data_IF_242471536301
#
_entry.id   IF_242471536301
#
_cell.length_a   1.000
_cell.length_b   1.000
_cell.length_c   1.000
_cell.angle_alpha   90.00
_cell.angle_beta   90.00
_cell.angle_gamma   90.00
#
_symmetry.space_group_name_H-M   'P 1'
#
loop_
_entity.id
_entity.type
_entity.pdbx_description
1 polymer ?
#
# COMPACT_ATOMS: atom_id res chain seq x y z
N UNK A 1 38.28 -59.36 -15.10
CA UNK A 1 37.26 -58.92 -14.38
C UNK A 1 35.58 -59.82 -13.65
N UNK A 2 36.49 -59.71 -12.18
CA UNK A 2 34.99 -60.59 -11.47
C UNK A 2 34.02 -60.02 -10.96
N UNK A 3 33.26 -60.96 -10.52
CA UNK A 3 32.37 -62.28 -10.24
C UNK A 3 31.06 -62.28 -10.51
N UNK A 4 30.43 -63.24 -10.94
CA UNK A 4 29.53 -64.59 -10.34
C UNK A 4 28.88 -64.18 -9.83
N UNK A 5 27.42 -65.18 -10.42
CA UNK A 5 25.87 -64.76 -10.02
C UNK A 5 25.94 -65.64 -8.46
N UNK A 6 24.70 -65.52 -8.20
CA UNK A 6 23.62 -66.42 -7.30
C UNK A 6 23.90 -67.26 -5.81
N UNK A 7 22.14 -66.71 -5.95
CA UNK A 7 21.27 -67.51 -4.95
C UNK A 7 21.59 -67.94 -3.30
N UNK A 8 20.79 -67.82 -2.29
CA UNK A 8 19.31 -68.29 -1.92
C UNK A 8 18.79 -67.72 -0.91
N UNK A 9 17.42 -67.38 -0.74
CA UNK A 9 16.65 -68.00 0.51
C UNK A 9 16.60 -67.54 2.10
N UNK A 10 15.75 -66.53 2.60
CA UNK A 10 14.98 -67.22 3.72
C UNK A 10 14.68 -65.59 4.45
N UNK A 11 13.14 -65.92 4.56
CA UNK A 11 12.77 -64.97 5.81
C UNK A 11 10.97 -64.01 5.30
N UNK A 12 10.14 -65.16 5.10
CA UNK A 12 9.03 -64.67 4.61
C UNK A 12 8.26 -64.08 6.57
N UNK A 13 7.67 -63.31 6.71
CA UNK A 13 6.70 -62.57 7.45
C UNK A 13 5.79 -61.55 7.29
N UNK A 14 4.13 -62.79 6.57
CA UNK A 14 3.26 -61.59 5.62
C UNK A 14 2.66 -61.37 6.91
N UNK A 15 2.38 -59.71 7.31
CA UNK A 15 1.24 -59.27 8.19
C UNK A 15 0.70 -58.21 6.85
N UNK A 16 -0.27 -58.71 6.19
CA UNK A 16 -0.95 -57.77 5.58
C UNK A 16 -1.85 -56.66 6.26
N UNK A 17 -2.03 -55.33 5.49
CA UNK A 17 -3.24 -54.79 4.88
C UNK A 17 -3.47 -53.59 4.06
N UNK A 18 -3.75 -53.64 3.14
CA UNK A 18 -4.27 -52.19 2.66
C UNK A 18 -3.60 -50.98 2.50
N UNK A 19 -2.89 -50.81 1.46
CA UNK A 19 -2.18 -49.68 0.48
C UNK A 19 -3.83 -49.62 0.10
N UNK A 20 -4.24 -47.82 0.45
CA UNK A 20 -4.89 -47.04 -0.12
C UNK A 20 -4.49 -45.78 -0.82
N UNK A 21 -5.16 -46.27 -2.11
CA UNK A 21 -4.21 -45.24 -3.40
C UNK A 21 -5.11 -43.98 -3.46
N UNK A 22 -4.50 -42.98 -3.15
CA UNK A 22 -5.27 -41.41 -3.22
C UNK A 22 -6.41 -41.19 -4.35
N UNK A 23 -7.70 -40.89 -3.89
CA UNK A 23 -8.52 -40.82 -4.39
C UNK A 23 -8.99 -39.07 -4.97
N UNK A 24 -9.53 -38.79 -5.43
CA UNK A 24 -10.06 -37.29 -5.47
C UNK A 24 -10.84 -37.14 -4.50
N UNK A 25 -11.17 -36.15 -3.58
CA UNK A 25 -12.68 -35.95 -3.71
C UNK A 25 -11.76 -34.14 -2.36
N UNK A 26 -12.09 -33.21 -1.98
CA UNK A 26 -13.57 -32.77 -1.87
C UNK A 26 -12.96 -31.76 -1.27
N UNK A 27 -13.78 -30.13 -2.09
CA UNK A 27 -13.54 -28.74 -1.43
C UNK A 27 -13.62 -28.93 -0.01
N UNK A 28 -13.25 -28.84 0.77
CA UNK A 28 -13.50 -28.47 2.56
C UNK A 28 -13.49 -27.17 2.55
N UNK A 29 -15.22 -26.83 2.97
CA UNK A 29 -15.65 -25.67 3.79
C UNK A 29 -14.53 -25.51 4.81
N UNK A 30 -13.89 -24.35 4.61
CA UNK A 30 -13.31 -23.55 5.40
C UNK A 30 -13.73 -22.85 6.51
N UNK A 31 -14.57 -23.47 8.05
CA UNK A 31 -15.13 -22.99 8.99
C UNK A 31 -15.19 -21.57 9.38
N UNK A 32 -16.29 -21.09 9.31
CA UNK A 32 -15.77 -19.96 9.78
C UNK A 32 -15.65 -19.47 11.38
N UNK A 33 -14.08 -19.34 11.47
CA UNK A 33 -14.39 -18.94 13.09
C UNK A 33 -13.81 -17.40 12.98
N UNK A 34 -14.62 -16.33 13.19
CA UNK A 34 -14.77 -14.85 13.33
C UNK A 34 -13.84 -14.97 14.61
N UNK A 35 -12.50 -13.93 14.36
CA UNK A 35 -11.80 -13.96 15.69
C UNK A 35 -13.01 -12.74 16.81
N UNK A 36 -13.37 -13.68 17.76
CA UNK A 36 -13.98 -13.27 18.83
C UNK A 36 -12.66 -12.83 19.90
N UNK A 37 -12.44 -11.59 20.17
CA UNK A 37 -11.38 -11.26 20.85
C UNK A 37 -11.36 -11.50 22.48
N UNK A 38 -10.79 -12.60 22.88
CA UNK A 38 -10.25 -12.80 24.13
C UNK A 38 -10.07 -11.77 24.97
N UNK A 39 -11.75 -12.03 26.00
CA UNK A 39 -11.59 -10.83 26.85
C UNK A 39 -10.61 -11.38 27.86
N UNK A 40 -10.09 -10.18 28.41
CA UNK A 40 -8.78 -10.10 29.53
C UNK A 40 -7.74 -11.17 29.64
N UNK A 41 -6.44 -10.15 29.53
CA UNK A 41 -5.47 -10.27 29.48
C UNK A 41 -3.98 -9.77 28.81
N UNK A 42 -4.29 -9.67 27.74
CA UNK A 42 -3.26 -9.16 26.88
C UNK A 42 -3.39 -8.09 25.82
N UNK A 43 -3.21 -7.33 25.76
CA UNK A 43 -3.35 -5.86 25.35
C UNK A 43 -3.89 -6.19 23.28
N UNK A 44 -4.95 -5.63 23.30
CA UNK A 44 -5.69 -5.92 22.06
C UNK A 44 -4.69 -4.67 21.29
N UNK A 45 -3.33 -5.27 20.47
CA UNK A 45 -2.47 -4.51 19.74
C UNK A 45 -3.21 -3.79 18.40
N UNK A 46 -3.86 -4.51 17.99
CA UNK A 46 -5.01 -3.96 16.36
C UNK A 46 -5.79 -2.84 17.05
N UNK A 47 -6.12 -2.81 18.02
CA UNK A 47 -6.92 -2.18 18.57
C UNK A 47 -6.24 -0.80 18.62
N UNK A 48 -5.08 -0.57 19.36
CA UNK A 48 -4.13 0.32 20.14
C UNK A 48 -3.62 0.86 18.59
N UNK A 49 -3.47 0.16 17.56
CA UNK A 49 -2.75 0.63 16.02
C UNK A 49 -3.94 1.41 15.47
N UNK A 50 -5.07 1.04 16.09
CA UNK A 50 -5.75 1.24 14.74
C UNK A 50 -6.48 3.18 15.80
N UNK A 51 -6.50 3.12 16.71
CA UNK A 51 -6.71 3.84 17.95
C UNK A 51 -5.75 5.55 16.86
N UNK A 52 -4.37 4.65 16.87
CA UNK A 52 -3.59 5.91 16.63
C UNK A 52 -3.50 6.52 15.42
N UNK A 53 -3.90 5.59 14.88
CA UNK A 53 -4.30 5.84 13.56
C UNK A 53 -5.54 7.08 12.98
N UNK A 54 -6.17 6.73 13.91
CA UNK A 54 -7.77 7.78 14.12
C UNK A 54 -8.40 7.47 13.01
N UNK A 55 -7.93 6.16 12.60
CA UNK A 55 -9.51 5.73 11.46
C UNK A 55 -10.34 4.56 11.99
N UNK A 56 -11.60 4.11 11.61
CA UNK A 56 -12.61 2.74 11.83
C UNK A 56 -11.33 2.09 10.82
N UNK A 57 -11.16 0.94 11.73
CA UNK A 57 -10.86 -0.18 10.99
C UNK A 57 -12.12 -1.09 9.99
N UNK A 58 -11.76 -1.45 9.17
CA UNK A 58 -12.82 -2.00 7.83
C UNK A 58 -12.16 -3.09 7.72
N UNK A 59 -11.51 -3.71 8.23
CA UNK A 59 -10.85 -5.19 8.21
C UNK A 59 -10.81 -6.15 8.98
N UNK A 60 -10.92 -7.25 9.01
CA UNK A 60 -10.36 -8.19 10.24
C UNK A 60 -9.65 -8.47 10.39
N UNK A 61 -8.86 -8.81 11.33
CA UNK A 61 -7.82 -9.51 11.86
C UNK A 61 -7.71 -10.97 12.06
N UNK A 62 -7.20 -11.76 11.68
CA UNK A 62 -7.39 -13.66 12.26
C UNK A 62 -6.38 -14.35 11.98
N UNK A 63 -6.26 -15.18 12.69
CA UNK A 63 -4.96 -16.26 12.55
C UNK A 63 -5.16 -16.95 11.53
N UNK A 64 -4.17 -17.59 10.57
CA UNK A 64 -4.24 -18.09 9.66
C UNK A 64 -2.73 -19.02 9.27
N UNK A 65 -3.28 -20.05 8.54
CA UNK A 65 -2.16 -20.62 8.18
C UNK A 65 -1.39 -19.97 6.88
N UNK A 66 -0.71 -19.07 7.18
CA UNK A 66 -0.17 -17.93 6.02
C UNK A 66 1.52 -18.38 6.73
N UNK A 67 2.63 -17.93 5.48
CA UNK A 67 4.13 -18.22 6.17
C UNK A 67 4.21 -17.01 7.24
N UNK A 68 3.68 -16.04 7.08
CA UNK A 68 3.75 -14.75 7.94
C UNK A 68 2.88 -13.63 8.27
N UNK A 69 2.43 -12.71 8.00
CA UNK A 69 1.54 -12.03 7.55
C UNK A 69 0.80 -11.05 6.31
N UNK A 70 -0.42 -11.63 6.04
CA UNK A 70 -0.74 -10.51 4.70
C UNK A 70 -2.21 -9.71 4.91
N UNK A 71 -1.92 -8.82 4.27
CA UNK A 71 -3.12 -7.93 3.95
C UNK A 71 -3.90 -8.37 2.54
N UNK A 72 -5.21 -8.90 2.72
CA UNK A 72 -5.79 -10.08 1.57
C UNK A 72 -6.92 -9.32 1.37
N UNK A 73 -7.95 -9.43 0.29
CA UNK A 73 -9.60 -9.07 -0.22
C UNK A 73 -9.74 -10.35 -0.75
N UNK A 74 -10.77 -10.96 0.38
CA UNK A 74 -11.16 -12.33 0.15
C UNK A 74 -12.94 -12.11 0.04
N UNK A 75 -13.34 -12.15 -0.63
CA UNK A 75 -15.07 -12.19 -1.02
C UNK A 75 -15.84 -10.24 -0.80
N UNK A 76 -14.49 -9.64 -2.17
CA UNK A 76 -15.06 -8.51 -0.82
C UNK A 76 -14.85 -8.13 0.32
N UNK A 77 -14.28 -8.59 1.16
CA UNK A 77 -13.88 -8.36 2.39
C UNK A 77 -12.16 -8.36 2.97
N UNK A 78 -11.87 -7.62 3.67
CA UNK A 78 -11.11 -7.35 3.84
C UNK A 78 -10.10 -7.80 4.92
N UNK A 79 -9.08 -8.08 5.25
CA UNK A 79 -8.65 -8.99 5.93
C UNK A 79 -7.36 -8.97 6.63
N UNK A 80 -6.88 -8.82 7.79
CA UNK A 80 -5.56 -9.25 7.59
C UNK A 80 -5.00 -10.50 8.26
N UNK A 81 -4.14 -11.24 7.84
CA UNK A 81 -4.02 -12.64 8.11
C UNK A 81 -2.65 -12.80 8.69
N UNK A 82 -2.59 -13.58 10.18
CA UNK A 82 -1.47 -13.47 10.39
C UNK A 82 -1.19 -15.36 11.14
N UNK A 83 0.30 -15.25 11.12
CA UNK A 83 0.87 -16.67 12.00
C UNK A 83 1.38 -16.54 12.94
N UNK A 84 0.58 -17.04 13.96
CA UNK A 84 0.47 -17.02 15.50
C UNK A 84 1.69 -16.87 16.10
N UNK A 85 2.18 -18.48 15.41
CA UNK A 85 3.83 -19.11 15.67
C UNK A 85 4.61 -18.51 15.26
N UNK A 86 4.79 -17.51 14.22
CA UNK A 86 5.70 -16.35 13.65
C UNK A 86 6.02 -15.71 14.35
N UNK A 87 4.82 -14.82 14.33
CA UNK A 87 4.56 -13.86 15.41
C UNK A 87 5.45 -14.11 16.92
N UNK A 88 5.22 -14.73 17.15
CA UNK A 88 5.36 -15.39 18.87
C UNK A 88 6.97 -15.87 18.64
N UNK A 89 7.79 -16.07 17.65
CA UNK A 89 9.29 -16.83 17.42
C UNK A 89 9.77 -15.28 16.96
N UNK A 90 9.48 -14.28 16.08
CA UNK A 90 10.09 -13.14 16.22
C UNK A 90 10.09 -12.37 17.21
N UNK A 91 9.10 -12.28 17.99
CA UNK A 91 8.72 -11.55 19.76
C UNK A 91 9.69 -12.00 21.19
N UNK A 92 9.81 -13.59 20.45
CA UNK A 92 10.91 -14.05 21.52
C UNK A 92 12.10 -13.87 21.16
N UNK A 93 12.34 -13.48 19.89
CA UNK A 93 13.66 -13.78 19.22
C UNK A 93 14.18 -12.50 19.81
N UNK A 94 13.61 -11.55 19.40
CA UNK A 94 13.90 -10.12 20.28
C UNK A 94 13.44 -9.73 21.44
N UNK A 95 13.20 -10.71 21.92
CA UNK A 95 12.24 -10.04 23.42
C UNK A 95 11.79 -8.46 23.37
N UNK A 96 10.99 -8.75 22.46
CA UNK A 96 9.86 -7.51 22.60
C UNK A 96 8.91 -7.74 21.89
N UNK A 97 8.17 -7.05 21.86
CA UNK A 97 6.52 -7.24 21.47
C UNK A 97 6.27 -6.42 19.91
N UNK A 98 7.46 -5.04 19.90
CA UNK A 98 7.27 -4.52 18.85
C UNK A 98 7.41 -4.87 17.33
N UNK A 99 8.02 -6.21 17.43
CA UNK A 99 8.75 -6.71 15.69
C UNK A 99 6.89 -7.34 15.57
N UNK A 100 6.21 -7.81 16.51
CA UNK A 100 4.86 -8.52 15.57
C UNK A 100 3.89 -7.20 15.56
N UNK A 101 4.13 -6.08 16.35
CA UNK A 101 3.67 -4.74 16.19
C UNK A 101 4.02 -4.29 14.60
N UNK A 102 5.04 -4.31 14.64
CA UNK A 102 5.97 -3.95 13.03
C UNK A 102 4.83 -4.16 11.87
N UNK A 103 4.99 -6.04 12.14
CA UNK A 103 4.36 -6.43 10.92
C UNK A 103 2.74 -6.32 10.70
N UNK A 104 2.18 -6.47 11.96
CA UNK A 104 0.95 -5.86 11.91
C UNK A 104 1.00 -4.37 11.27
N UNK A 105 1.59 -3.59 11.41
CA UNK A 105 1.31 -1.85 11.10
C UNK A 105 1.52 -2.17 9.91
N UNK A 106 2.23 -2.63 9.14
CA UNK A 106 2.96 -3.13 7.83
C UNK A 106 2.00 -3.13 6.70
N UNK A 107 0.82 -4.28 6.79
CA UNK A 107 -0.13 -4.76 6.35
C UNK A 107 -0.91 -4.36 6.53
N UNK A 108 -1.78 -3.27 7.57
CA UNK A 108 -2.69 -2.66 8.10
C UNK A 108 -1.98 -1.12 6.87
N UNK A 109 -0.93 -1.03 6.76
CA UNK A 109 -0.73 0.42 5.73
C UNK A 109 -0.64 -0.26 4.66
N UNK A 110 -0.50 -1.72 4.22
CA UNK A 110 -1.20 -1.99 2.50
C UNK A 110 -2.61 -1.92 2.34
N UNK A 111 -3.61 -2.11 3.37
CA UNK A 111 -4.52 -1.82 3.00
C UNK A 111 -5.38 0.03 3.18
N UNK A 112 -4.78 0.47 3.96
CA UNK A 112 -4.93 1.87 3.98
C UNK A 112 -4.09 2.73 2.93
N UNK A 113 -3.28 2.60 2.16
CA UNK A 113 -2.71 3.28 1.04
C UNK A 113 -3.44 2.45 -0.18
N UNK A 114 -4.00 1.25 0.19
CA UNK A 114 -4.57 0.62 -1.17
C UNK A 114 -3.76 0.17 -2.15
N UNK A 115 -2.75 -0.80 -1.76
CA UNK A 115 -1.81 -1.37 -2.30
C UNK A 115 -2.63 -3.00 -2.68
N UNK A 116 -3.48 -3.20 -1.39
CA UNK A 116 -4.23 -4.71 -1.93
C UNK A 116 -5.42 -4.45 -3.08
N UNK A 117 -5.78 -3.36 -3.44
CA UNK A 117 -6.69 -3.56 -4.54
C UNK A 117 -5.80 -3.95 -5.99
N UNK A 118 -4.72 -3.89 -5.88
CA UNK A 118 -4.09 -3.84 -7.57
C UNK A 118 -3.84 -5.17 -7.69
N UNK A 119 -4.39 -5.61 -8.89
CA UNK A 119 -4.01 -7.88 -9.08
C UNK A 119 -2.59 -7.99 -9.49
N UNK A 120 -1.50 -6.73 -9.30
CA UNK A 120 -0.41 -6.90 -9.74
C UNK A 120 1.23 -7.66 -8.55
N UNK A 121 0.24 -8.05 -7.47
CA UNK A 121 1.23 -8.58 -6.45
C UNK A 121 2.17 -7.09 -5.51
N UNK A 122 2.89 -7.83 -5.01
CA UNK A 122 3.99 -6.64 -4.46
C UNK A 122 4.81 -5.33 -4.91
N UNK A 123 4.70 -4.50 -4.90
CA UNK A 123 5.81 -3.57 -5.44
C UNK A 123 6.55 -2.65 -4.80
N UNK A 124 8.25 -2.45 -4.56
CA UNK A 124 8.62 -2.47 -3.92
C UNK A 124 8.44 -0.88 -3.28
N UNK A 125 7.76 -0.28 -3.95
CA UNK A 125 7.28 1.46 -3.26
C UNK A 125 6.08 1.15 -2.58
N UNK A 126 5.28 0.26 -2.59
CA UNK A 126 3.79 -0.10 -1.74
C UNK A 126 4.62 -0.70 -0.65
N UNK A 127 6.25 -1.24 -0.32
CA UNK A 127 6.39 -2.14 0.60
C UNK A 127 7.47 -1.00 1.41
N UNK A 128 7.86 -0.25 0.95
CA UNK A 128 8.44 1.55 1.31
C UNK A 128 7.35 1.99 2.04
N UNK A 129 6.46 2.36 1.38
CA UNK A 129 5.52 3.01 1.91
C UNK A 129 5.06 2.15 3.13
N UNK A 130 4.36 0.96 2.46
CA UNK A 130 3.93 0.21 4.08
C UNK A 130 5.03 0.45 5.27
N UNK A 131 6.43 0.03 5.06
CA UNK A 131 7.44 0.84 6.31
C UNK A 131 7.64 1.82 6.74
N UNK A 132 7.09 3.18 5.78
CA UNK A 132 6.86 4.18 6.33
C UNK A 132 5.75 4.20 7.52
N UNK A 133 4.69 3.65 7.11
CA UNK A 133 3.35 3.48 7.71
C UNK A 133 3.99 2.86 9.04
N UNK A 134 4.43 1.74 9.25
CA UNK A 134 5.12 0.62 10.41
C UNK A 134 5.46 2.06 11.47
N UNK A 135 6.86 2.87 10.68
CA UNK A 135 7.53 3.43 11.48
C UNK A 135 6.70 4.79 12.39
N UNK A 136 5.97 5.11 11.71
CA UNK A 136 5.06 6.45 11.96
C UNK A 136 4.03 5.52 13.65
N UNK A 137 3.68 4.41 12.75
CA UNK A 137 2.65 4.11 14.05
C UNK A 137 3.75 3.60 15.15
N UNK A 138 4.51 3.12 15.16
CA UNK A 138 5.25 2.63 16.33
C UNK A 138 5.95 3.84 17.19
N UNK A 139 6.15 4.90 16.15
CA UNK A 139 6.25 5.69 16.99
C UNK A 139 5.06 6.11 18.40
N UNK A 140 4.13 6.23 17.46
CA UNK A 140 3.39 6.81 18.07
C UNK A 140 2.45 6.18 19.33
N UNK A 141 2.81 4.58 19.00
CA UNK A 141 2.47 3.84 20.49
C UNK A 141 3.86 3.82 21.23
N UNK A 142 4.68 4.60 20.82
CA UNK A 142 5.62 4.83 21.80
C UNK A 142 7.16 3.64 21.76
N UNK A 143 7.29 3.34 20.64
CA UNK A 143 8.79 2.52 20.35
C UNK A 143 9.30 3.33 19.82
N UNK A 144 11.07 3.15 20.53
CA UNK A 144 12.43 3.95 20.03
C UNK A 144 12.30 3.33 18.85
N UNK A 145 13.03 4.37 18.01
CA UNK A 145 13.64 4.05 16.54
C UNK A 145 14.13 2.57 16.49
N UNK A 146 15.23 1.99 17.41
CA UNK A 146 15.99 1.03 17.63
C UNK A 146 14.84 0.02 17.70
N UNK A 147 14.02 -0.07 18.08
CA UNK A 147 12.76 -0.69 18.62
C UNK A 147 11.78 -1.26 17.06
N UNK A 148 11.59 0.14 16.34
CA UNK A 148 10.65 0.31 15.58
C UNK A 148 11.36 -0.51 14.07
N UNK A 149 13.02 -0.93 14.30
CA UNK A 149 13.43 -1.01 13.01
C UNK A 149 14.07 -2.75 13.36
N UNK A 150 13.60 -3.04 14.45
CA UNK A 150 14.33 -4.37 15.14
C UNK A 150 13.65 -5.60 14.24
N UNK A 151 12.22 -5.54 13.51
CA UNK A 151 12.03 -6.34 12.92
C UNK A 151 12.57 -6.65 11.19
N UNK A 152 12.66 -5.70 10.82
CA UNK A 152 13.63 -5.49 9.58
C UNK A 152 15.12 -5.95 9.62
N UNK A 153 15.77 -5.60 10.85
CA UNK A 153 17.03 -5.77 10.93
C UNK A 153 17.60 -7.41 11.22
N UNK A 154 16.41 -8.13 11.98
CA UNK A 154 16.21 -10.02 11.75
C UNK A 154 15.99 -10.48 10.98
N UNK A 155 14.81 -9.53 9.75
CA UNK A 155 14.04 -10.35 8.57
C UNK A 155 14.74 -10.18 7.54
N UNK A 156 15.11 -8.81 6.90
CA UNK A 156 15.24 -8.67 6.18
C UNK A 156 16.74 -9.00 5.31
N UNK A 157 16.79 -9.36 3.97
CA UNK A 157 17.94 -9.47 3.44
C UNK A 157 18.67 -8.13 2.67
N UNK A 158 19.94 -7.63 2.77
CA UNK A 158 20.67 -6.75 2.23
C UNK A 158 20.43 -5.94 0.85
N UNK A 159 19.81 -7.18 0.05
CA UNK A 159 19.51 -6.68 -1.19
C UNK A 159 18.22 -6.57 -1.38
N UNK A 160 17.56 -6.21 -2.30
CA UNK A 160 16.60 -5.87 -3.43
C UNK A 160 16.31 -7.37 -3.56
N UNK A 161 14.99 -8.14 -3.28
CA UNK A 161 14.42 -8.96 -3.94
C UNK A 161 13.75 -8.68 -4.80
N UNK A 162 12.81 -10.07 -5.36
CA UNK A 162 11.65 -10.28 -6.08
C UNK A 162 10.41 -9.04 -5.20
N UNK A 163 10.03 -9.55 -4.24
CA UNK A 163 9.31 -8.96 -3.37
C UNK A 163 9.53 -7.64 -2.41
N UNK A 164 10.30 -7.79 -2.00
CA UNK A 164 10.97 -6.57 -0.44
C UNK A 164 12.00 -5.90 -1.42
N UNK A 165 12.26 -4.77 -1.20
CA UNK A 165 13.63 -4.10 -0.81
C UNK A 165 14.30 -4.60 0.40
N UNK A 166 15.93 -3.68 -0.32
CA UNK A 166 16.68 -4.49 0.30
C UNK A 166 16.78 -3.66 1.86
N UNK A 167 17.06 -4.15 3.04
CA UNK A 167 17.04 -3.67 4.55
C UNK A 167 17.61 -2.44 4.44
N UNK A 168 18.79 -2.01 3.67
CA UNK A 168 19.20 -0.41 4.16
C UNK A 168 17.90 0.47 3.73
N UNK A 169 17.10 0.29 2.67
CA UNK A 169 16.15 1.07 2.22
C UNK A 169 14.72 0.95 3.28
N UNK A 170 14.19 -0.43 3.50
CA UNK A 170 13.37 -0.40 4.40
C UNK A 170 13.86 0.07 5.92
N UNK A 171 14.95 0.20 6.30
CA UNK A 171 15.00 0.74 7.25
C UNK A 171 15.17 2.49 7.36
N UNK A 172 15.60 2.96 6.28
CA UNK A 172 15.67 4.18 5.85
C UNK A 172 13.85 4.64 5.96
N UNK A 173 13.06 4.10 5.73
CA UNK A 173 11.45 4.18 5.48
C UNK A 173 11.11 4.33 6.55
N UNK A 174 11.13 3.30 7.55
CA UNK A 174 10.72 3.05 8.73
C UNK A 174 11.22 4.56 10.03
N UNK A 175 12.48 4.99 9.63
CA UNK A 175 12.87 6.01 10.34
C UNK A 175 12.52 7.35 10.02
N UNK A 176 12.11 7.23 8.66
CA UNK A 176 11.07 8.58 8.27
C UNK A 176 9.91 8.40 8.52
N UNK A 177 9.09 7.42 8.48
CA UNK A 177 7.99 7.66 9.45
C UNK A 177 7.63 7.81 10.90
N UNK A 178 8.78 7.10 11.43
CA UNK A 178 8.72 7.12 12.98
C UNK A 178 9.62 9.02 13.08
N UNK A 179 10.10 9.35 12.41
CA UNK A 179 10.51 11.06 12.53
C UNK A 179 9.39 11.99 12.34
N UNK A 180 8.80 11.42 11.36
CA UNK A 180 7.23 12.58 11.11
C UNK A 180 6.21 12.13 12.16
N UNK A 181 6.20 10.77 12.81
CA UNK A 181 5.10 10.88 13.68
C UNK A 181 6.24 11.61 15.09
N UNK A 182 7.31 11.71 15.11
CA UNK A 182 7.76 12.49 16.35
C UNK A 182 7.53 14.15 16.41
N UNK A 183 7.62 14.29 15.32
CA UNK A 183 7.46 16.06 14.87
C UNK A 183 6.07 16.16 15.38
N UNK A 184 4.98 15.31 14.88
CA UNK A 184 3.61 15.54 15.04
C UNK A 184 3.37 15.84 16.73
N UNK A 185 4.36 14.48 17.63
CA UNK A 185 3.69 14.59 18.98
C UNK A 185 4.37 15.86 19.30
N UNK A 186 5.81 16.14 19.10
CA UNK A 186 6.32 17.61 19.31
C UNK A 186 5.38 18.67 19.31
N UNK A 187 4.68 18.74 17.87
CA UNK A 187 4.22 19.98 17.62
C UNK A 187 3.08 20.03 18.60
N UNK A 188 2.16 19.01 18.83
CA UNK A 188 0.92 19.03 19.61
C UNK A 188 1.81 19.45 21.02
N UNK A 189 2.69 19.05 21.54
CA UNK A 189 3.33 19.42 23.11
C UNK A 189 3.64 20.77 23.12
N UNK A 190 3.91 21.46 22.14
CA UNK A 190 4.47 22.68 22.03
C UNK A 190 2.84 24.03 21.69
N UNK A 191 1.92 23.37 20.93
CA UNK A 191 0.76 23.45 20.51
C UNK A 191 0.06 23.77 21.83
N UNK A 192 0.22 24.73 22.70
CA UNK A 192 -1.44 25.00 24.02
C UNK A 192 -2.14 25.65 23.08
N UNK A 193 -3.30 25.04 23.89
CA UNK A 193 -5.14 25.03 23.14
C UNK A 193 -4.71 26.28 21.77
N UNK A 194 -5.62 25.99 20.54
CA UNK A 194 -5.22 26.62 19.54
C UNK A 194 -6.48 27.89 19.80
N UNK A 195 -6.25 28.67 20.36
CA UNK A 195 -7.29 29.97 20.57
C UNK A 195 -7.34 30.13 19.13
N UNK A 196 -8.24 29.93 18.42
CA UNK A 196 -8.48 30.11 16.83
C UNK A 196 -9.51 31.57 16.79
N UNK A 197 -9.34 32.52 17.17
CA UNK A 197 -9.68 33.93 17.64
C UNK A 197 -10.43 33.47 16.07
N UNK A 198 -11.76 33.65 15.99
CA UNK A 198 -12.95 33.99 14.79
C UNK A 198 -12.52 35.38 14.78
N UNK A 199 -11.90 35.92 13.95
CA UNK A 199 -11.94 37.24 13.88
C UNK A 199 -13.37 37.57 13.17
N UNK A 200 -14.29 38.38 14.47
CA UNK A 200 -15.75 39.13 13.99
C UNK A 200 -15.65 39.68 12.91
N UNK A 201 -16.57 39.34 11.91
CA UNK A 201 -16.68 40.01 10.64
C UNK A 201 -17.07 41.61 10.45
N UNK A 202 -16.55 42.72 10.71
CA UNK A 202 -16.56 44.24 10.80
C UNK A 202 -17.46 44.16 9.67
N UNK A 203 -18.81 44.61 9.82
CA UNK A 203 -19.82 44.98 9.06
C UNK A 203 -19.65 46.67 8.96
N UNK A 204 -19.21 46.76 7.63
CA UNK A 204 -19.23 47.99 6.79
C UNK A 204 -20.73 48.13 6.15
N UNK A 205 -21.08 48.51 6.31
CA UNK A 205 -22.69 48.62 5.40
C UNK A 205 -21.59 49.57 4.06
N UNK A 206 -21.74 49.28 2.85
CA UNK A 206 -21.19 49.34 1.34
C UNK A 206 -22.30 49.33 0.83
N UNK A 207 -22.46 50.72 0.42
CA UNK A 207 -24.08 51.57 -0.07
C UNK A 207 -23.88 50.95 -1.48
N UNK A 208 -25.23 50.10 -1.92
CA UNK A 208 -25.75 50.09 -3.52
C UNK A 208 -25.11 51.55 -4.74
N UNK A 209 -23.64 50.50 -5.37
CA UNK A 209 -23.87 51.51 -6.28
C UNK A 209 -24.08 50.47 -7.74
N UNK A 210 -25.01 50.38 -9.18
CA UNK A 210 -24.85 49.42 -10.02
C UNK A 210 -23.54 49.77 -10.46
N UNK A 211 -22.77 48.23 -10.72
CA UNK A 211 -21.58 48.48 -11.40
C UNK A 211 -22.21 47.17 -12.37
N UNK A 212 -22.42 47.22 -13.66
CA UNK A 212 -22.22 46.50 -14.66
C UNK A 212 -21.00 45.16 -14.99
N UNK A 213 -22.06 44.07 -15.09
CA UNK A 213 -21.51 42.75 -15.57
C UNK A 213 -20.32 43.22 -16.04
N UNK A 214 -19.09 43.03 -15.91
CA UNK A 214 -17.83 41.76 -16.51
C UNK A 214 -16.52 42.17 -15.34
N UNK A 215 -16.32 40.73 -14.49
CA UNK A 215 -15.36 40.61 -13.85
C UNK A 215 -15.01 39.09 -14.55
N UNK A 216 -14.07 38.88 -15.33
CA UNK A 216 -13.89 37.93 -16.32
C UNK A 216 -12.69 37.41 -14.73
N UNK A 217 -13.46 35.70 -15.03
CA UNK A 217 -12.99 34.74 -13.73
C UNK A 217 -11.66 34.20 -14.18
N UNK A 218 -10.32 34.86 -13.44
CA UNK A 218 -9.18 34.81 -13.70
C UNK A 218 -9.00 33.36 -13.73
N UNK A 219 -9.07 32.38 -14.91
CA UNK A 219 -8.73 30.90 -14.99
C UNK A 219 -7.42 30.55 -14.43
N UNK A 220 -7.37 29.79 -13.07
CA UNK A 220 -6.48 29.45 -12.06
C UNK A 220 -5.65 28.36 -12.94
N UNK A 221 -5.08 28.51 -13.84
CA UNK A 221 -3.87 28.00 -14.56
C UNK A 221 -3.00 26.80 -13.76
N UNK A 222 -2.27 25.82 -14.29
CA UNK A 222 -1.32 25.27 -13.51
C UNK A 222 -0.21 25.32 -14.02
N UNK A 223 0.63 26.32 -13.00
CA UNK A 223 2.19 26.45 -12.73
C UNK A 223 3.41 25.56 -13.89
N UNK A 224 3.76 26.32 -15.16
CA UNK A 224 4.29 25.18 -15.79
C UNK A 224 5.65 23.66 -14.88
N UNK A 225 6.42 24.72 -13.77
CA UNK A 225 7.21 24.13 -12.51
C UNK A 225 6.35 22.66 -12.07
N UNK A 226 4.87 22.60 -11.93
CA UNK A 226 4.64 21.53 -11.44
C UNK A 226 4.19 20.44 -13.12
N UNK A 227 4.16 20.71 -14.42
CA UNK A 227 4.18 19.91 -15.31
C UNK A 227 5.47 18.67 -15.70
N UNK A 228 5.15 17.57 -15.37
CA UNK A 228 6.05 17.17 -16.31
C UNK A 228 5.97 16.63 -17.82
N UNK A 229 3.95 16.97 -18.46
CA UNK A 229 4.08 16.50 -19.69
C UNK A 229 2.77 16.36 -20.08
N UNK A 230 2.62 17.12 -21.27
CA UNK A 230 1.09 17.22 -21.50
C UNK A 230 0.05 16.52 -22.25
N UNK A 231 -1.03 15.95 -21.83
CA UNK A 231 -1.29 14.58 -22.63
C UNK A 231 -2.29 15.35 -23.28
N UNK A 232 -1.91 14.77 -25.09
CA UNK A 232 -3.11 15.20 -26.20
C UNK A 232 -3.35 14.12 -26.91
N UNK A 233 -4.99 14.01 -26.47
CA UNK A 233 -5.81 12.80 -26.90
C UNK A 233 -6.62 13.44 -28.34
N UNK A 234 -6.39 12.49 -29.24
CA UNK A 234 -6.98 12.31 -30.61
C UNK A 234 -8.37 12.87 -30.69
N UNK A 235 -9.08 11.99 -29.52
CA UNK A 235 -10.82 11.96 -29.43
C UNK A 235 -11.07 13.42 -28.77
N UNK A 236 -9.72 13.99 -27.81
CA UNK A 236 -10.36 15.17 -27.01
C UNK A 236 -9.43 16.17 -27.23
N UNK A 237 -9.12 16.96 -28.41
CA UNK A 237 -7.94 17.81 -28.59
C UNK A 237 -8.19 18.85 -27.88
N UNK A 238 -9.30 19.67 -27.26
CA UNK A 238 -9.45 20.83 -26.72
C UNK A 238 -9.25 20.75 -25.62
N UNK A 239 -9.19 19.51 -24.85
CA UNK A 239 -8.84 18.96 -23.38
C UNK A 239 -7.61 19.33 -22.96
N UNK A 240 -7.48 20.16 -21.95
CA UNK A 240 -5.85 20.48 -21.36
C UNK A 240 -5.81 19.24 -19.82
N UNK A 241 -4.85 18.65 -20.29
CA UNK A 241 -4.66 17.48 -19.52
C UNK A 241 -3.42 17.08 -19.44
N UNK A 242 -2.66 17.04 -17.89
CA UNK A 242 -0.86 17.14 -17.80
C UNK A 242 -0.61 15.77 -17.02
N UNK A 243 -0.05 15.08 -16.98
CA UNK A 243 0.89 14.77 -15.86
C UNK A 243 1.64 15.52 -15.20
N UNK A 244 1.29 15.54 -13.84
CA UNK A 244 2.55 16.55 -12.88
C UNK A 244 4.04 15.38 -12.53
N UNK A 245 5.23 16.28 -12.11
CA UNK A 245 6.17 15.84 -11.39
C UNK A 245 5.89 14.93 -9.93
N UNK A 246 4.84 14.96 -9.62
CA UNK A 246 4.19 13.76 -8.69
C UNK A 246 3.39 12.66 -9.60
N UNK A 247 3.29 12.87 -10.63
CA UNK A 247 2.55 11.27 -11.63
C UNK A 247 1.29 11.69 -11.29
N UNK A 248 0.52 12.74 -11.01
CA UNK A 248 -0.90 12.65 -11.08
C UNK A 248 -0.79 13.34 -12.52
N UNK A 249 -2.01 12.67 -13.34
CA UNK A 249 -2.71 13.13 -14.28
C UNK A 249 -3.85 13.93 -13.41
N UNK A 250 -3.82 15.15 -14.30
CA UNK A 250 -4.46 16.55 -13.84
C UNK A 250 -5.35 17.14 -15.26
N UNK A 251 -6.90 17.73 -15.19
CA UNK A 251 -7.06 18.32 -16.34
C UNK A 251 -7.27 19.95 -15.31
N UNK A 252 -7.57 20.45 -16.72
CA UNK A 252 -7.40 22.15 -15.83
C UNK A 252 -9.04 22.23 -16.72
N UNK A 253 -10.09 23.00 -15.99
CA UNK A 253 -10.99 22.95 -16.01
C UNK A 253 -11.88 24.55 -15.75
N UNK A 254 -12.94 25.45 -16.36
CA UNK A 254 -13.43 26.41 -15.85
C UNK A 254 -13.20 26.76 -14.36
N UNK A 255 -13.66 25.83 -13.60
CA UNK A 255 -13.65 25.61 -12.00
C UNK A 255 -12.42 25.58 -11.24
N UNK A 256 -11.46 25.01 -12.11
CA UNK A 256 -9.73 24.71 -11.48
C UNK A 256 -9.37 23.54 -12.30
N UNK A 257 -8.37 23.02 -11.06
CA UNK A 257 -7.55 22.02 -11.55
C UNK A 257 -7.83 20.59 -11.18
N UNK A 258 -8.30 19.43 -11.72
CA UNK A 258 -8.97 18.44 -11.32
C UNK A 258 -7.70 17.01 -11.15
N UNK A 259 -7.60 16.24 -10.16
CA UNK A 259 -6.98 15.15 -10.25
C UNK A 259 -7.30 14.32 -11.05
N UNK A 260 -7.72 13.57 -11.76
CA UNK A 260 -8.50 12.64 -13.24
C UNK A 260 -7.42 11.05 -12.99
N UNK A 261 -6.11 11.13 -12.45
CA UNK A 261 -5.56 9.89 -12.49
C UNK A 261 -4.19 9.84 -12.09
N UNK A 262 -3.60 8.66 -12.86
CA UNK A 262 -2.40 8.27 -12.40
C UNK A 262 -1.14 8.69 -13.55
N UNK A 263 0.01 8.58 -14.16
CA UNK A 263 1.02 7.45 -14.54
C UNK A 263 1.65 6.68 -13.83
N UNK A 264 1.59 4.87 -14.23
CA UNK A 264 2.32 4.76 -13.42
C UNK A 264 3.46 3.76 -14.06
N UNK A 265 4.48 3.29 -13.70
CA UNK A 265 5.30 2.07 -14.66
C UNK A 265 4.61 0.77 -14.73
N UNK A 266 4.70 0.62 -15.93
CA UNK A 266 4.51 -0.95 -15.97
C UNK A 266 6.08 -1.85 -16.34
N UNK A 267 5.95 -3.24 -16.28
CA UNK A 267 7.07 -3.92 -16.64
C UNK A 267 7.02 -4.29 -18.02
N UNK A 268 6.23 -3.64 -18.84
CA UNK A 268 6.63 -3.78 -20.32
C UNK A 268 7.48 -3.28 -21.19
N UNK A 269 8.32 -3.39 -21.50
CA UNK A 269 10.03 -2.34 -22.33
C UNK A 269 9.08 -1.67 -22.94
N UNK A 270 8.43 -2.35 -23.94
CA UNK A 270 7.61 -1.74 -24.74
C UNK A 270 6.54 -0.18 -24.54
N UNK A 271 6.10 -0.63 -23.66
CA UNK A 271 5.09 0.19 -22.52
C UNK A 271 5.25 0.86 -21.58
N UNK A 272 6.89 1.13 -21.02
CA UNK A 272 7.23 1.44 -19.85
C UNK A 272 6.11 2.31 -18.86
N UNK A 273 5.11 2.79 -19.54
CA UNK A 273 3.87 3.52 -18.49
C UNK A 273 3.01 3.20 -18.78
N UNK A 274 1.83 3.41 -17.90
CA UNK A 274 0.22 3.68 -18.58
C UNK A 274 -0.12 4.44 -17.45
N UNK A 275 -1.00 5.48 -17.93
CA UNK A 275 -1.81 6.43 -17.33
C UNK A 275 -3.30 5.76 -17.59
N UNK A 276 -3.30 5.74 -15.88
CA UNK A 276 -4.76 4.79 -15.25
C UNK A 276 -5.49 6.70 -15.16
N UNK A 277 -7.25 6.37 -15.73
CA UNK A 277 -7.75 7.52 -15.47
C UNK A 277 -9.16 7.07 -14.93
N UNK A 278 -10.06 8.56 -14.18
CA UNK A 278 -11.74 7.60 -13.87
C UNK A 278 -12.56 8.41 -15.10
N UNK A 279 -12.33 8.54 -16.07
CA UNK A 279 -12.38 9.48 -17.19
C UNK A 279 -12.66 8.59 -18.46
N UNK A 280 -11.31 7.84 -18.69
CA UNK A 280 -11.19 7.01 -19.83
C UNK A 280 -10.10 5.52 -19.62
N UNK A 281 -10.34 4.79 -20.36
CA UNK A 281 -10.18 3.41 -20.01
C UNK A 281 -8.21 3.40 -20.48
N UNK A 282 -7.29 2.78 -19.39
CA UNK A 282 -6.04 2.85 -19.08
C UNK A 282 -5.58 2.90 -20.81
N UNK A 283 -4.29 3.86 -20.58
CA UNK A 283 -3.97 4.75 -22.21
C UNK A 283 -2.05 3.95 -21.81
N UNK A 284 -1.70 3.03 -22.23
CA UNK A 284 -0.41 3.10 -22.56
C UNK A 284 0.62 3.74 -23.48
N UNK A 285 1.90 3.78 -22.08
CA UNK A 285 2.58 4.91 -22.87
C UNK A 285 3.93 4.20 -23.27
N UNK A 286 4.47 4.37 -24.96
CA UNK A 286 5.71 3.38 -25.18
C UNK A 286 6.76 4.39 -25.03
N UNK A 287 8.08 4.24 -25.07
CA UNK A 287 9.06 4.86 -24.90
C UNK A 287 9.11 5.94 -25.82
N UNK A 288 8.17 6.11 -26.87
CA UNK A 288 8.49 7.71 -27.73
C UNK A 288 7.33 8.70 -27.04
N UNK A 289 6.59 8.29 -25.98
CA UNK A 289 5.55 8.97 -25.65
C UNK A 289 4.25 8.79 -26.43
N UNK A 290 3.93 7.76 -26.88
CA UNK A 290 2.43 7.30 -27.79
C UNK A 290 1.54 6.74 -26.87
N UNK A 291 0.63 7.11 -27.22
CA UNK A 291 -0.38 6.84 -26.11
C UNK A 291 -1.24 5.81 -26.97
N UNK A 292 -1.48 4.60 -26.20
CA UNK A 292 -2.24 3.39 -27.11
C UNK A 292 -3.73 3.20 -26.41
N UNK A 293 -4.16 2.49 -26.89
CA UNK A 293 -5.26 1.78 -25.52
C UNK A 293 -5.37 0.16 -25.82
N UNK A 294 -5.95 -0.61 -24.99
CA UNK A 294 -5.62 -1.94 -24.63
C UNK A 294 -5.39 -2.63 -25.75
N UNK A 295 -6.26 -2.12 -27.17
CA UNK A 295 -5.85 -2.48 -28.59
C UNK A 295 -4.72 -2.36 -29.35
N UNK A 296 -3.90 -1.65 -28.43
CA UNK A 296 -2.63 -1.04 -29.92
C UNK A 296 -2.75 -0.28 -30.35
N UNK A 297 -3.93 0.48 -30.36
CA UNK A 297 -4.13 1.37 -31.09
C UNK A 297 -3.80 2.84 -30.70
N UNK A 298 -3.12 3.46 -31.80
CA UNK A 298 -2.80 4.89 -31.07
C UNK A 298 -3.71 6.25 -30.78
N UNK A 299 -4.08 6.55 -30.01
CA UNK A 299 -5.16 7.53 -29.26
C UNK A 299 -4.81 8.81 -28.68
N UNK A 300 -3.35 9.22 -28.76
CA UNK A 300 -2.38 10.13 -28.59
C UNK A 300 -0.88 10.18 -28.19
N UNK A 301 -0.77 11.23 -27.44
CA UNK A 301 0.19 11.60 -27.82
C UNK A 301 0.90 12.59 -26.31
N UNK A 302 2.30 12.00 -25.18
CA UNK A 302 2.57 12.41 -24.36
C UNK A 302 3.64 13.72 -25.03
N UNK A 303 3.25 15.07 -25.05
CA UNK A 303 4.28 16.25 -25.52
C UNK A 303 4.96 16.74 -24.37
N UNK A 304 6.24 17.39 -24.34
CA UNK A 304 7.10 18.36 -23.30
C UNK A 304 5.95 19.39 -23.96
N UNK A 305 5.39 20.14 -22.55
CA UNK A 305 5.07 21.75 -22.85
C UNK A 305 5.97 22.57 -22.84
#
# INVERSE_FOLDING_TARGET
MKKVLLSILTGFVMVGSSVVLPGQAAAGTVAERAYVAPAASGRDVISEIIDVVGLKARFEVRAANVPNAAAVILNGKRYILYNEQFLSQVNNALRTDWAGISILAHEIGHHLNGHTLSKGGSNLQDELEADEFSGFVLRKMGASLSEAQAAIRLLAEERDSYTHPGKKNRLAAISKGWGNAQDQIVASAKAGTPSRTVAAASTSAMRETPVTTTARRSVSRMPAQYILRQVKLVSAPQERIYVTTQFNLVRETEDGIEVIGKLQKTNNRNYPYVLESRYFSDLFVNTNGLLLNEDGERVGVLTTT
#
